data_IF_711263012632
#
_entry.id   IF_711263012632
#
_cell.length_a   1.000
_cell.length_b   1.000
_cell.length_c   1.000
_cell.angle_alpha   90.00
_cell.angle_beta   90.00
_cell.angle_gamma   90.00
#
_symmetry.space_group_name_H-M   'P 1'
#
loop_
_entity.id
_entity.type
_entity.pdbx_description
1 polymer ?
#
# COMPACT_ATOMS: atom_id res chain seq x y z
N UNK A 1 27.28 3.81 2.95
CA UNK A 1 25.61 4.25 2.23
C UNK A 1 26.22 3.63 0.47
N UNK A 2 26.91 3.30 -0.09
CA UNK A 2 25.99 2.31 -1.08
C UNK A 2 25.42 1.03 -0.85
N UNK A 3 26.28 0.45 0.06
CA UNK A 3 25.99 -0.70 0.84
C UNK A 3 24.43 -0.96 1.15
N UNK A 4 24.06 0.05 1.71
CA UNK A 4 22.48 0.14 2.32
C UNK A 4 21.60 0.32 1.31
N UNK A 5 22.34 1.27 -0.52
CA UNK A 5 21.35 1.61 -0.89
C UNK A 5 21.05 0.73 -2.27
N UNK A 6 22.06 -0.50 -2.11
CA UNK A 6 22.53 -1.66 -2.73
C UNK A 6 21.63 -2.74 -2.25
N UNK A 7 21.52 -2.78 -0.90
CA UNK A 7 20.42 -3.67 -0.08
C UNK A 7 19.29 -3.51 -0.26
N UNK A 8 18.68 -1.72 -0.77
CA UNK A 8 17.18 -1.92 -0.51
C UNK A 8 16.89 -1.63 -1.90
N UNK A 9 17.72 -1.76 -3.00
CA UNK A 9 17.97 -2.11 -4.71
C UNK A 9 17.38 -3.57 -4.79
N UNK A 10 18.25 -4.34 -3.85
CA UNK A 10 18.31 -5.73 -4.37
C UNK A 10 16.82 -6.52 -3.60
N UNK A 11 16.76 -5.96 -2.17
CA UNK A 11 15.40 -6.06 -1.56
C UNK A 11 13.96 -5.67 -2.96
N UNK A 12 14.19 -4.27 -2.98
CA UNK A 12 12.55 -3.94 -4.15
C UNK A 12 12.75 -5.10 -5.35
N UNK A 13 14.03 -5.14 -6.21
CA UNK A 13 13.73 -6.41 -7.50
C UNK A 13 13.89 -7.51 -6.89
N UNK A 14 14.02 -8.55 -6.31
CA UNK A 14 13.66 -9.92 -5.88
C UNK A 14 12.55 -9.66 -5.10
N UNK A 15 11.49 -8.69 -4.59
CA UNK A 15 10.24 -8.78 -4.21
C UNK A 15 9.43 -8.71 -5.32
N UNK A 16 10.01 -7.65 -6.32
CA UNK A 16 8.95 -7.22 -7.45
C UNK A 16 9.37 -8.53 -8.45
N UNK A 17 10.40 -9.13 -8.47
CA UNK A 17 10.41 -10.24 -9.73
C UNK A 17 9.66 -11.52 -9.13
N UNK A 18 9.58 -11.71 -7.06
CA UNK A 18 8.89 -12.67 -7.28
C UNK A 18 7.14 -12.94 -7.32
N UNK A 19 7.13 -11.21 -7.48
CA UNK A 19 5.85 -11.18 -7.66
C UNK A 19 5.39 -11.12 -9.14
N UNK A 20 6.37 -10.86 -9.91
CA UNK A 20 6.05 -11.03 -11.30
C UNK A 20 6.10 -12.95 -11.49
N UNK A 21 7.07 -13.41 -11.23
CA UNK A 21 7.02 -14.91 -11.15
C UNK A 21 5.76 -15.85 -10.97
N UNK A 22 5.29 -15.13 -10.00
CA UNK A 22 4.64 -15.90 -8.90
C UNK A 22 2.95 -15.68 -9.01
N UNK A 23 2.67 -14.35 -9.46
CA UNK A 23 1.41 -13.95 -9.75
C UNK A 23 1.20 -13.68 -11.37
N UNK A 24 2.14 -13.47 -11.92
CA UNK A 24 1.86 -13.09 -13.21
C UNK A 24 2.44 -14.59 -13.85
N UNK A 25 3.60 -15.16 -14.16
CA UNK A 25 4.15 -15.82 -15.21
C UNK A 25 3.36 -17.13 -14.40
N UNK A 26 3.31 -17.77 -13.37
CA UNK A 26 2.99 -19.25 -12.82
C UNK A 26 1.43 -18.78 -12.84
N UNK A 27 0.71 -18.18 -12.28
CA UNK A 27 -0.78 -18.20 -11.89
C UNK A 27 -1.21 -17.87 -13.38
N UNK A 28 -0.76 -17.40 -14.32
CA UNK A 28 -1.72 -16.44 -15.42
C UNK A 28 -0.96 -17.13 -16.57
N UNK A 29 0.05 -17.45 -17.02
CA UNK A 29 0.83 -17.78 -18.07
C UNK A 29 0.68 -19.46 -17.94
N UNK A 30 1.48 -20.00 -17.31
CA UNK A 30 2.13 -21.47 -16.97
C UNK A 30 1.97 -21.70 -15.47
N UNK A 31 0.69 -22.55 -15.70
CA UNK A 31 0.33 -22.78 -14.10
C UNK A 31 0.98 -24.14 -13.79
N UNK A 32 1.76 -24.50 -14.64
CA UNK A 32 2.72 -25.89 -14.13
C UNK A 32 4.37 -25.70 -14.26
N UNK A 33 4.78 -24.41 -14.42
CA UNK A 33 5.72 -23.75 -14.33
C UNK A 33 6.75 -24.94 -13.59
N UNK A 34 7.98 -25.35 -13.76
CA UNK A 34 9.06 -25.88 -13.10
C UNK A 34 9.75 -24.81 -12.36
N UNK A 35 10.57 -25.19 -11.13
CA UNK A 35 11.46 -24.63 -10.31
C UNK A 35 12.29 -23.70 -10.84
N UNK A 36 13.37 -24.56 -12.34
CA UNK A 36 14.00 -24.20 -12.53
C UNK A 36 13.41 -23.08 -13.75
N UNK A 37 12.35 -23.17 -14.34
CA UNK A 37 11.70 -22.11 -15.12
C UNK A 37 11.17 -20.81 -14.32
N UNK A 38 11.00 -21.12 -13.09
CA UNK A 38 10.66 -19.64 -12.30
C UNK A 38 11.82 -18.99 -12.14
N UNK A 39 12.96 -19.55 -11.33
CA UNK A 39 14.12 -18.89 -11.61
C UNK A 39 14.50 -18.01 -12.41
N UNK A 40 14.41 -18.72 -13.63
CA UNK A 40 15.01 -18.09 -14.72
C UNK A 40 14.49 -17.03 -15.38
N UNK A 41 12.68 -17.19 -15.04
CA UNK A 41 12.04 -15.75 -15.47
C UNK A 41 11.89 -15.01 -14.29
N UNK A 42 12.54 -15.62 -12.82
CA UNK A 42 12.80 -14.24 -12.06
C UNK A 42 13.98 -13.59 -12.01
N UNK A 43 15.56 -14.16 -12.68
CA UNK A 43 16.61 -13.28 -13.15
C UNK A 43 16.34 -12.42 -14.45
N UNK A 44 15.59 -12.97 -15.20
CA UNK A 44 15.48 -12.50 -16.53
C UNK A 44 13.97 -10.72 -15.85
N UNK A 45 13.48 -11.04 -15.77
CA UNK A 45 12.55 -10.24 -14.84
C UNK A 45 13.46 -9.17 -13.96
N UNK A 46 14.26 -9.35 -13.21
CA UNK A 46 14.92 -8.54 -12.72
C UNK A 46 15.61 -7.57 -13.33
N UNK A 47 16.46 -8.10 -14.33
CA UNK A 47 17.17 -7.43 -15.39
C UNK A 47 16.50 -6.34 -16.21
N UNK A 48 15.33 -6.88 -16.55
CA UNK A 48 14.32 -5.87 -17.05
C UNK A 48 13.73 -5.03 -16.21
N UNK A 49 13.20 -5.16 -15.18
CA UNK A 49 13.23 -4.34 -14.39
C UNK A 49 13.91 -3.20 -13.76
N UNK A 50 15.28 -3.85 -14.13
CA UNK A 50 16.26 -2.58 -13.37
C UNK A 50 16.71 -1.74 -14.59
N UNK A 51 16.81 -2.41 -15.99
CA UNK A 51 16.51 -1.50 -16.72
C UNK A 51 15.38 -0.31 -17.21
N UNK A 52 14.10 -0.35 -17.05
CA UNK A 52 13.32 0.23 -16.87
C UNK A 52 13.11 1.37 -15.81
N UNK A 53 13.98 0.42 -14.86
CA UNK A 53 13.99 1.80 -13.67
C UNK A 53 15.41 2.77 -14.00
N UNK A 54 16.15 2.15 -14.63
CA UNK A 54 17.28 3.12 -14.63
C UNK A 54 16.51 4.40 -16.34
N UNK A 55 15.73 4.17 -17.08
CA UNK A 55 15.41 5.06 -17.81
C UNK A 55 14.52 5.72 -17.36
N UNK A 56 13.21 5.38 -16.23
CA UNK A 56 12.56 6.20 -15.61
C UNK A 56 13.15 7.46 -14.90
N UNK A 57 14.79 6.61 -14.38
CA UNK A 57 15.37 7.74 -13.38
C UNK A 57 15.95 8.58 -14.23
N UNK A 58 16.53 8.06 -15.45
CA UNK A 58 16.92 9.41 -16.15
C UNK A 58 15.59 10.35 -16.39
N UNK A 59 14.13 9.94 -16.82
CA UNK A 59 13.61 11.11 -16.85
C UNK A 59 12.82 12.29 -15.86
N UNK A 60 13.01 11.32 -14.37
CA UNK A 60 12.77 12.25 -13.34
C UNK A 60 13.83 13.13 -12.78
N UNK A 61 15.13 12.69 -12.79
CA UNK A 61 15.99 13.44 -13.29
C UNK A 61 16.09 15.32 -14.30
N UNK A 62 15.56 14.85 -15.38
CA UNK A 62 15.04 16.04 -16.17
C UNK A 62 13.98 17.16 -15.43
N UNK A 63 13.07 16.30 -15.00
CA UNK A 63 11.88 17.03 -14.76
C UNK A 63 12.19 17.84 -13.37
N UNK A 64 13.44 18.40 -13.17
CA UNK A 64 13.85 19.36 -11.87
C UNK A 64 12.50 19.59 -10.62
N UNK A 65 13.00 19.89 -9.58
CA UNK A 65 12.17 19.58 -8.26
C UNK A 65 12.74 18.49 -7.29
N UNK A 66 12.09 18.62 -6.24
CA UNK A 66 12.26 17.55 -5.13
C UNK A 66 12.16 15.95 -5.61
N UNK A 67 13.10 15.34 -5.86
CA UNK A 67 12.77 13.99 -5.74
C UNK A 67 12.06 13.21 -4.56
N UNK A 68 11.98 14.06 -3.12
CA UNK A 68 11.27 13.34 -2.12
C UNK A 68 9.68 13.64 -2.44
N UNK A 69 9.30 15.07 -3.07
CA UNK A 69 8.29 15.56 -3.31
C UNK A 69 7.20 14.48 -4.30
N UNK A 70 8.36 14.19 -5.48
CA UNK A 70 7.70 13.40 -6.48
C UNK A 70 7.28 12.15 -5.88
N UNK A 71 8.11 11.72 -5.26
CA UNK A 71 8.15 10.17 -4.60
C UNK A 71 6.56 10.52 -3.72
N UNK A 72 6.75 11.25 -2.97
CA UNK A 72 5.49 10.97 -2.26
C UNK A 72 4.64 11.29 -2.84
N UNK A 73 3.96 12.38 -3.62
CA UNK A 73 3.28 12.16 -4.62
C UNK A 73 2.40 10.89 -5.07
N UNK A 74 3.28 10.17 -5.80
CA UNK A 74 3.16 8.71 -6.06
C UNK A 74 2.83 7.91 -5.30
N UNK A 75 2.99 8.05 -3.94
CA UNK A 75 2.70 7.18 -2.83
C UNK A 75 1.27 7.48 -2.74
N UNK A 76 0.70 9.05 -2.10
CA UNK A 76 0.09 9.81 -2.41
C UNK A 76 -1.32 9.17 -3.21
N UNK A 77 -1.02 8.74 -4.48
CA UNK A 77 -2.18 8.48 -5.14
C UNK A 77 -2.01 6.87 -5.34
N UNK A 78 -0.97 6.08 -4.98
CA UNK A 78 -0.88 4.64 -5.36
C UNK A 78 -1.39 3.86 -3.88
N UNK A 79 -1.22 4.27 -2.72
CA UNK A 79 -1.26 3.95 -1.83
C UNK A 79 -3.14 3.97 -1.15
N UNK A 80 -3.16 4.85 -1.14
CA UNK A 80 -4.89 5.36 -0.60
C UNK A 80 -5.98 3.77 -0.70
N UNK A 81 -6.07 3.62 -2.29
CA UNK A 81 -6.74 2.56 -2.92
C UNK A 81 -6.44 0.96 -2.04
N UNK A 82 -5.34 0.39 -2.03
CA UNK A 82 -4.90 -0.44 -0.96
C UNK A 82 -5.17 -0.50 -0.08
N UNK A 83 -4.59 0.67 0.40
CA UNK A 83 -4.81 0.79 2.21
C UNK A 83 -6.18 0.41 2.66
N UNK A 84 -7.54 1.41 1.95
CA UNK A 84 -8.47 1.43 2.14
C UNK A 84 -9.20 -0.17 1.91
N UNK A 85 -9.04 -0.80 1.09
CA UNK A 85 -9.18 -2.56 0.82
C UNK A 85 -8.50 -3.19 1.83
N UNK A 86 -7.49 -3.22 2.48
CA UNK A 86 -6.42 -4.08 3.07
C UNK A 86 -7.24 -3.96 4.50
N UNK A 87 -7.02 -2.60 4.74
CA UNK A 87 -7.98 -2.03 6.08
C UNK A 87 -9.30 -2.59 6.25
N UNK A 88 -10.25 -2.73 5.50
CA UNK A 88 -11.96 -2.81 5.10
C UNK A 88 -11.78 -4.14 5.29
N UNK A 89 -11.05 -4.98 5.02
CA UNK A 89 -10.81 -6.65 4.56
C UNK A 89 -10.11 -7.05 6.00
N UNK A 90 -9.72 -6.53 6.67
CA UNK A 90 -9.25 -6.99 7.81
C UNK A 90 -10.40 -6.55 8.79
N UNK A 91 -10.89 -5.22 8.68
CA UNK A 91 -11.91 -5.61 9.90
C UNK A 91 -13.31 -5.47 9.79
N UNK A 92 -13.50 -5.80 8.02
CA UNK A 92 -15.10 -6.17 8.62
C UNK A 92 -15.18 -7.25 7.16
N UNK A 93 -15.68 -8.38 7.94
CA UNK A 93 -15.95 -9.94 7.26
C UNK A 93 -16.87 -9.49 6.06
N UNK A 94 -17.85 -8.56 5.40
CA UNK A 94 -18.77 -8.34 4.23
C UNK A 94 -17.65 -7.98 3.34
N UNK A 95 -16.35 -7.57 3.15
CA UNK A 95 -15.87 -7.38 2.15
C UNK A 95 -15.50 -8.13 1.08
N UNK A 96 -16.06 -8.20 0.14
CA UNK A 96 -15.89 -9.14 -0.66
C UNK A 96 -14.72 -8.90 -2.45
N UNK A 97 -14.26 -9.90 -3.16
CA UNK A 97 -13.53 -9.54 -3.92
C UNK A 97 -13.91 -8.30 -4.98
N UNK A 98 -15.28 -8.39 -5.41
CA UNK A 98 -15.44 -7.82 -6.47
C UNK A 98 -16.21 -6.25 -5.84
N UNK A 99 -16.30 -5.99 -4.54
CA UNK A 99 -16.31 -4.44 -3.66
C UNK A 99 -14.55 -4.18 -4.14
N UNK A 100 -13.47 -5.14 -3.55
CA UNK A 100 -12.57 -4.51 -3.51
C UNK A 100 -12.05 -4.28 -4.85
N UNK A 101 -12.10 -4.86 -5.65
CA UNK A 101 -11.60 -5.01 -6.92
C UNK A 101 -12.37 -3.15 -7.44
N UNK A 102 -13.53 -3.40 -7.74
CA UNK A 102 -14.32 -2.04 -7.77
C UNK A 102 -13.55 -0.61 -7.36
N UNK A 103 -13.83 -0.73 -5.88
CA UNK A 103 -13.06 0.15 -4.87
C UNK A 103 -11.44 0.29 -5.49
N UNK A 104 -10.69 -0.45 -5.59
CA UNK A 104 -9.03 0.17 -6.20
C UNK A 104 -9.38 0.71 -7.54
N UNK A 105 -9.72 0.05 -8.78
CA UNK A 105 -9.94 0.69 -9.89
C UNK A 105 -10.65 2.14 -9.86
N UNK A 106 -12.27 1.87 -8.81
CA UNK A 106 -12.76 3.72 -9.05
C UNK A 106 -11.57 4.72 -8.05
N UNK A 107 -11.03 3.99 -7.04
CA UNK A 107 -9.98 5.21 -6.77
C UNK A 107 -8.71 5.39 -7.64
N UNK A 108 -8.33 4.16 -8.23
CA UNK A 108 -7.64 5.15 -9.33
C UNK A 108 -7.94 6.11 -10.07
N UNK A 109 -9.19 5.40 -11.17
CA UNK A 109 -9.52 6.49 -11.55
C UNK A 109 -9.68 8.28 -10.90
N UNK A 110 -10.92 7.78 -9.77
CA UNK A 110 -10.94 9.38 -9.08
C UNK A 110 -9.71 10.07 -8.73
N UNK A 111 -8.31 8.95 -8.19
CA UNK A 111 -7.26 9.98 -8.01
C UNK A 111 -6.49 10.65 -9.68
N UNK A 112 -6.76 10.10 -10.53
CA UNK A 112 -6.47 10.67 -11.46
C UNK A 112 -7.49 11.68 -12.08
N UNK A 113 -8.54 11.51 -11.96
CA UNK A 113 -9.36 12.76 -12.24
C UNK A 113 -9.57 14.09 -11.17
N UNK A 114 -8.82 13.59 -10.23
CA UNK A 114 -8.82 14.91 -8.63
C UNK A 114 -7.43 15.74 -9.32
N UNK A 115 -6.17 14.59 -9.99
CA UNK A 115 -5.40 15.20 -10.15
C UNK A 115 -5.35 16.28 -11.49
N UNK A 116 -6.00 15.43 -12.52
CA UNK A 116 -6.63 16.38 -13.46
C UNK A 116 -7.66 17.56 -13.22
N UNK A 117 -8.40 17.60 -12.21
CA UNK A 117 -8.69 18.23 -11.45
C UNK A 117 -8.25 20.32 -11.60
N UNK A 118 -7.50 19.68 -10.61
CA UNK A 118 -6.07 20.37 -9.86
C UNK A 118 -5.65 21.13 -11.09
N UNK A 119 -5.19 20.27 -11.95
CA UNK A 119 -3.71 20.80 -12.81
C UNK A 119 -4.85 21.62 -13.97
N UNK A 120 -6.09 21.51 -13.98
CA UNK A 120 -6.79 22.07 -15.37
C UNK A 120 -7.71 23.39 -14.44
N UNK A 121 -8.15 23.41 -13.32
CA UNK A 121 -9.39 23.93 -12.93
C UNK A 121 -7.86 25.64 -12.10
N UNK A 122 -7.87 26.62 -12.41
CA UNK A 122 -7.37 27.45 -11.45
C UNK A 122 -8.08 27.87 -9.95
N UNK A 123 -9.29 27.24 -10.56
CA UNK A 123 -10.31 27.81 -9.13
C UNK A 123 -10.61 26.42 -8.81
N UNK A 124 -9.67 25.74 -8.11
CA UNK A 124 -9.89 24.69 -7.03
C UNK A 124 -9.47 25.32 -5.79
N UNK A 125 -9.69 24.50 -4.83
CA UNK A 125 -9.74 24.50 -3.85
C UNK A 125 -8.45 24.39 -3.24
N UNK A 126 -7.26 25.45 -2.29
CA UNK A 126 -6.16 25.38 -1.89
C UNK A 126 -6.29 24.30 -1.50
N UNK A 127 -6.92 23.73 -0.21
CA UNK A 127 -6.80 22.91 0.34
C UNK A 127 -6.69 21.69 -0.18
N UNK A 128 -7.19 21.02 -1.48
CA UNK A 128 -6.98 20.21 -1.79
C UNK A 128 -5.26 20.00 -2.99
N UNK A 129 -4.80 21.02 -2.93
CA UNK A 129 -3.28 20.97 -3.35
C UNK A 129 -2.02 20.39 -2.51
N UNK A 130 -2.50 19.93 -1.37
CA UNK A 130 -1.27 19.28 -0.38
C UNK A 130 -1.52 17.83 -1.11
N UNK A 131 -0.39 17.00 -1.48
CA UNK A 131 -0.73 15.46 -1.86
C UNK A 131 -1.25 14.82 -0.57
N UNK A 132 -1.05 14.76 0.67
CA UNK A 132 -1.56 14.43 1.75
C UNK A 132 -3.17 14.33 1.86
N UNK A 133 -3.69 15.96 1.57
CA UNK A 133 -5.27 15.92 1.37
C UNK A 133 -6.10 14.99 0.59
N UNK A 134 -5.17 15.39 -0.94
CA UNK A 134 -5.37 14.00 -2.00
C UNK A 134 -5.93 12.66 -1.44
N UNK A 135 -4.59 12.40 -1.13
CA UNK A 135 -4.58 10.85 -0.24
C UNK A 135 -5.55 10.68 0.59
N UNK A 136 -6.04 11.13 1.60
CA UNK A 136 -7.01 11.11 2.58
C UNK A 136 -8.09 11.02 1.71
N UNK A 137 -9.03 12.12 0.93
CA UNK A 137 -10.09 11.81 0.35
C UNK A 137 -10.10 10.65 -0.65
N UNK A 138 -9.02 10.41 -1.53
CA UNK A 138 -9.15 9.39 -2.49
C UNK A 138 -8.97 8.51 -1.56
N UNK A 139 -8.65 7.76 -0.34
CA UNK A 139 -8.69 6.97 0.63
C UNK A 139 -10.39 6.79 1.39
N UNK A 140 -11.05 7.74 1.27
CA UNK A 140 -12.22 7.67 1.89
C UNK A 140 -13.44 7.34 0.54
N UNK A 141 -13.33 8.00 -0.46
CA UNK A 141 -13.57 7.38 -1.54
C UNK A 141 -14.05 6.29 -2.01
N UNK A 142 -12.20 5.43 -2.02
CA UNK A 142 -12.69 4.17 -1.55
C UNK A 142 -12.53 3.01 -0.90
N UNK A 143 -12.79 3.64 0.09
CA UNK A 143 -13.68 3.03 1.85
C UNK A 143 -14.91 3.30 1.06
N UNK A 144 -15.68 4.00 1.65
CA UNK A 144 -16.82 4.02 0.93
C UNK A 144 -17.37 3.60 -0.42
N UNK A 145 -17.01 3.22 -1.63
CA UNK A 145 -17.02 2.26 -2.79
C UNK A 145 -16.79 1.10 -2.36
N UNK A 146 -15.72 0.92 -1.27
CA UNK A 146 -15.40 -0.65 -1.00
C UNK A 146 -16.82 -1.28 -0.40
N UNK A 147 -16.97 -0.46 0.31
CA UNK A 147 -18.11 -0.75 1.55
C UNK A 147 -20.08 -0.74 0.56
N UNK A 148 -19.64 0.16 0.02
CA UNK A 148 -20.85 -0.25 -1.12
C UNK A 148 -21.55 -1.04 -1.72
N UNK A 149 -20.26 -1.36 -2.68
CA UNK A 149 -20.33 -2.77 -3.43
C UNK A 149 -20.01 -3.88 -2.81
N UNK A 150 -19.38 -4.21 -1.89
CA UNK A 150 -19.20 -5.24 -1.10
C UNK A 150 -20.63 -5.75 -0.80
N UNK A 151 -21.59 -4.55 0.01
CA UNK A 151 -23.33 -4.74 0.73
C UNK A 151 -24.52 -4.86 -0.35
N UNK A 152 -23.68 -4.22 -1.48
CA UNK A 152 -24.72 -4.52 -3.29
C UNK A 152 -24.65 -5.91 -3.80
N UNK A 153 -23.29 -6.45 -3.32
CA UNK A 153 -22.79 -7.95 -4.34
C UNK A 153 -23.14 -8.88 -2.94
N UNK A 154 -23.33 -9.87 -3.90
CA UNK A 154 -23.17 -11.22 -3.07
C UNK A 154 -22.27 -11.31 -1.58
N UNK A 155 -22.28 -11.62 -0.70
CA UNK A 155 -21.81 -11.87 0.34
C UNK A 155 -19.96 -13.38 0.31
N UNK A 156 -18.92 -12.49 0.89
CA UNK A 156 -17.91 -13.61 0.46
C UNK A 156 -18.30 -15.12 0.73
N UNK A 157 -17.58 -15.91 0.10
CA UNK A 157 -18.12 -17.10 0.88
C UNK A 157 -16.99 -17.83 2.30
N UNK A 158 -17.44 -18.48 3.15
CA UNK A 158 -16.92 -18.56 4.01
C UNK A 158 -15.89 -18.52 4.51
N UNK A 159 -14.95 -19.63 3.49
CA UNK A 159 -13.77 -20.23 3.06
C UNK A 159 -13.20 -18.83 3.06
N UNK A 160 -13.31 -17.86 2.49
CA UNK A 160 -12.18 -16.32 2.29
C UNK A 160 -12.38 -15.84 3.41
N UNK A 161 -13.46 -15.48 4.09
CA UNK A 161 -13.80 -14.83 5.87
C UNK A 161 -13.27 -15.48 6.92
N UNK A 162 -12.06 -15.94 7.02
CA UNK A 162 -11.19 -16.72 8.24
C UNK A 162 -11.10 -15.61 9.10
N UNK A 163 -10.79 -16.72 10.77
CA UNK A 163 -10.39 -15.62 11.47
C UNK A 163 -9.12 -15.15 11.65
N UNK A 164 -8.14 -15.69 11.02
CA UNK A 164 -7.09 -15.33 10.81
C UNK A 164 -6.50 -14.40 9.69
N UNK A 165 -7.83 -14.37 8.81
CA UNK A 165 -7.46 -13.06 7.93
C UNK A 165 -8.37 -11.73 8.44
N UNK A 166 -9.40 -11.88 8.75
CA UNK A 166 -9.93 -10.71 9.11
C UNK A 166 -10.40 -10.79 10.74
N UNK A 167 -10.28 -9.21 11.59
CA UNK A 167 -10.53 -9.44 12.70
C UNK A 167 -11.10 -10.03 13.62
N UNK A 168 -11.74 -10.91 14.43
CA UNK A 168 -12.33 -11.44 15.10
C UNK A 168 -12.80 -10.88 16.49
N UNK A 169 -13.37 -9.58 17.05
CA UNK A 169 -12.99 -9.08 18.32
C UNK A 169 -13.50 -9.35 19.66
N UNK A 170 -14.38 -10.79 19.08
CA UNK A 170 -14.45 -11.50 20.02
C UNK A 170 -13.38 -12.40 20.78
N UNK A 171 -12.55 -12.74 19.83
CA UNK A 171 -11.57 -13.73 20.04
C UNK A 171 -9.63 -12.77 19.95
N UNK A 172 -9.95 -11.26 20.00
CA UNK A 172 -8.85 -10.51 20.31
C UNK A 172 -8.69 -10.82 21.56
N UNK A 173 -7.08 -10.84 21.52
CA UNK A 173 -6.36 -11.17 23.11
C UNK A 173 -4.94 -9.89 22.95
N UNK A 174 -5.58 -9.02 22.29
CA UNK A 174 -4.17 -7.69 22.65
C UNK A 174 -3.51 -8.06 23.86
N UNK A 175 -4.09 -8.17 24.93
CA UNK A 175 -3.44 -7.77 25.90
C UNK A 175 -3.20 -9.21 26.95
N UNK A 176 -2.88 -10.34 26.08
CA UNK A 176 -2.41 -11.71 26.76
C UNK A 176 -0.81 -11.19 26.41
N UNK A 177 -0.38 -12.24 27.44
CA UNK A 177 1.28 -12.24 27.12
C UNK A 177 1.97 -10.81 26.57
N UNK A 178 1.67 -9.83 27.37
CA UNK A 178 2.35 -8.56 27.43
C UNK A 178 3.63 -8.27 27.89
N UNK A 179 3.85 -9.25 28.86
CA UNK A 179 5.23 -9.75 29.55
C UNK A 179 5.23 -9.33 30.84
N UNK A 180 5.91 -9.13 31.55
CA UNK A 180 6.09 -8.64 33.10
C UNK A 180 6.89 -7.61 33.64
N UNK A 181 6.71 -6.53 33.92
CA UNK A 181 8.12 -5.36 34.63
C UNK A 181 8.74 -4.83 32.99
N UNK A 182 9.83 -5.01 33.07
CA UNK A 182 11.14 -4.65 31.89
C UNK A 182 10.69 -5.20 30.64
N UNK A 183 9.94 -6.40 30.91
CA UNK A 183 10.01 -7.00 29.73
C UNK A 183 8.44 -6.74 29.33
N UNK A 184 7.88 -5.59 29.78
CA UNK A 184 6.45 -5.52 29.28
C UNK A 184 6.39 -4.46 28.18
N UNK A 185 5.54 -4.67 27.05
CA UNK A 185 5.79 -4.00 25.66
C UNK A 185 5.44 -3.08 26.01
N UNK A 186 3.97 -2.68 27.14
CA UNK A 186 3.29 -1.47 26.98
C UNK A 186 3.79 -0.45 28.13
N UNK A 187 4.89 -0.86 28.65
CA UNK A 187 6.12 0.05 29.39
C UNK A 187 6.60 1.13 28.11
N UNK A 188 7.57 0.14 27.07
CA UNK A 188 8.04 0.56 26.41
C UNK A 188 7.20 1.26 25.06
N UNK A 189 6.18 1.09 24.53
CA UNK A 189 5.42 1.65 24.18
C UNK A 189 5.01 3.36 25.21
N UNK A 190 4.52 3.27 26.38
CA UNK A 190 4.41 4.61 27.19
C UNK A 190 5.67 5.28 26.92
N UNK A 191 6.94 4.74 26.90
CA UNK A 191 8.03 5.78 26.91
C UNK A 191 7.95 6.54 25.85
N UNK A 192 7.99 5.44 24.77
CA UNK A 192 8.01 6.18 23.07
C UNK A 192 7.36 6.73 23.38
N UNK A 193 5.61 6.96 23.51
CA UNK A 193 4.77 7.67 23.61
C UNK A 193 5.21 9.23 24.46
N UNK A 194 5.31 8.86 25.66
CA UNK A 194 5.94 10.46 26.57
C UNK A 194 7.18 10.82 26.08
N UNK A 195 7.92 9.97 25.03
CA UNK A 195 9.59 11.13 24.51
C UNK A 195 8.76 11.85 23.41
N UNK A 196 7.82 11.28 22.52
CA UNK A 196 7.34 11.36 21.26
C UNK A 196 6.80 12.95 21.46
N UNK A 197 6.36 12.62 22.73
CA UNK A 197 5.47 13.97 23.36
C UNK A 197 5.86 15.18 23.50
N UNK A 198 7.10 14.45 24.70
CA UNK A 198 8.22 15.62 24.64
C UNK A 198 8.98 16.39 24.17
N UNK A 199 9.07 16.03 22.60
CA UNK A 199 9.74 16.24 21.33
C UNK A 199 8.88 17.51 20.89
N UNK A 200 7.95 16.87 20.40
CA UNK A 200 6.81 17.61 19.83
C UNK A 200 6.33 18.97 20.75
N UNK A 201 6.28 18.89 22.05
CA UNK A 201 6.21 20.04 22.98
C UNK A 201 7.68 20.64 23.30
N UNK A 202 8.84 20.35 22.71
CA UNK A 202 9.84 21.09 23.10
C UNK A 202 10.09 21.69 21.59
N UNK A 203 9.86 21.32 20.27
CA UNK A 203 9.49 21.92 19.02
C UNK A 203 8.34 22.84 19.04
N UNK A 204 7.69 23.01 19.42
CA UNK A 204 6.45 24.36 19.64
C UNK A 204 6.37 24.93 20.61
#
# INVERSE_FOLDING_TARGET
>A
MFGAIQSTVNAVLNSTSTVFTMDIFKRQLKKNATDKQLIFVGRVSTVVILLIAMVIAMFIERLGGSLFVYIQTLYAFFAPPFAAVFLLGILFKRINGKGAATAVFLGFAFGIAMKLFIQFCPAHPRWLEPYSNQAILNWFVCAVTCVVVSLMTAPPAPEQVTDELTINWRKINIFNDLGKGWRNVTVWWAIFVALVMGLVALLW
#
